data_IF_514384086367
#
_entry.id   IF_514384086367
#
_cell.length_a   1.000
_cell.length_b   1.000
_cell.length_c   1.000
_cell.angle_alpha   90.00
_cell.angle_beta   90.00
_cell.angle_gamma   90.00
#
_symmetry.space_group_name_H-M   'P 1'
#
loop_
_entity.id
_entity.type
_entity.pdbx_description
1 polymer ?
#
# COMPACT_ATOMS: atom_id res chain seq x y z
N UNK A 1 43.66 1.02 -40.97
CA UNK A 1 43.20 0.42 -39.64
C UNK A 1 42.62 1.89 -38.53
N UNK A 2 42.77 2.61 -39.13
CA UNK A 2 42.29 4.17 -38.40
C UNK A 2 40.67 3.98 -38.50
N UNK A 3 40.31 3.63 -39.85
CA UNK A 3 38.53 4.02 -40.17
C UNK A 3 37.79 2.45 -39.11
N UNK A 4 38.20 1.70 -39.10
CA UNK A 4 37.25 0.22 -38.42
C UNK A 4 37.28 1.12 -36.92
N UNK A 5 37.91 1.36 -36.73
CA UNK A 5 38.13 2.12 -34.96
C UNK A 5 36.87 3.14 -34.86
N UNK A 6 37.33 4.15 -35.74
CA UNK A 6 36.19 5.56 -35.70
C UNK A 6 35.01 4.57 -35.75
N UNK A 7 34.88 3.67 -36.58
CA UNK A 7 33.43 3.52 -37.02
C UNK A 7 32.95 2.54 -35.36
N UNK A 8 33.46 1.69 -35.21
CA UNK A 8 33.30 1.43 -33.98
C UNK A 8 33.10 2.11 -32.61
N UNK A 9 33.72 3.27 -32.60
CA UNK A 9 33.75 4.30 -31.48
C UNK A 9 32.18 5.27 -32.06
N UNK A 10 31.99 5.35 -33.30
CA UNK A 10 30.40 5.44 -33.54
C UNK A 10 29.58 4.97 -33.03
N UNK A 11 29.39 3.37 -33.42
CA UNK A 11 28.66 2.61 -33.05
C UNK A 11 28.01 2.61 -31.20
N UNK A 12 29.25 2.82 -30.55
CA UNK A 12 29.58 2.83 -29.26
C UNK A 12 28.70 3.92 -28.71
N UNK A 13 28.81 4.81 -29.72
CA UNK A 13 28.04 6.13 -28.95
C UNK A 13 26.47 6.68 -29.42
N UNK A 14 26.63 5.85 -30.80
CA UNK A 14 25.21 5.65 -30.53
C UNK A 14 24.70 5.00 -29.92
N UNK A 15 25.08 3.77 -29.52
CA UNK A 15 24.24 3.02 -28.62
C UNK A 15 24.31 3.15 -27.40
N UNK A 16 25.27 4.02 -26.69
CA UNK A 16 25.20 4.97 -25.57
C UNK A 16 23.92 6.30 -25.26
N UNK A 17 24.06 6.79 -26.78
CA UNK A 17 23.33 7.77 -26.75
C UNK A 17 21.49 6.88 -26.83
N UNK A 18 21.65 6.30 -27.49
CA UNK A 18 20.23 5.57 -27.54
C UNK A 18 19.78 5.11 -26.45
N UNK A 19 20.55 4.36 -25.50
CA UNK A 19 20.52 3.62 -24.22
C UNK A 19 20.20 4.78 -23.39
N UNK A 20 21.10 5.73 -23.17
CA UNK A 20 20.44 6.92 -22.32
C UNK A 20 19.23 7.85 -22.83
N UNK A 21 18.74 7.82 -23.92
CA UNK A 21 17.51 8.41 -24.49
C UNK A 21 16.73 7.67 -24.03
N UNK A 22 16.90 6.28 -23.95
CA UNK A 22 15.83 5.20 -23.58
C UNK A 22 15.16 5.34 -21.84
N UNK A 23 16.38 5.97 -21.25
CA UNK A 23 16.58 5.93 -20.02
C UNK A 23 15.97 7.40 -19.48
N UNK A 24 16.05 7.81 -20.41
CA UNK A 24 15.26 9.65 -20.05
C UNK A 24 13.88 9.43 -20.07
N UNK A 25 13.54 8.88 -21.14
CA UNK A 25 11.92 8.51 -21.97
C UNK A 25 11.29 7.66 -20.76
N UNK A 26 11.73 6.36 -20.18
CA UNK A 26 10.99 5.98 -19.17
C UNK A 26 10.97 6.91 -17.94
N UNK A 27 11.84 7.50 -17.60
CA UNK A 27 11.98 8.36 -16.21
C UNK A 27 10.79 9.45 -16.25
N UNK A 28 10.45 9.75 -17.87
CA UNK A 28 9.56 10.81 -18.20
C UNK A 28 8.14 10.16 -17.79
N UNK A 29 7.66 9.13 -17.99
CA UNK A 29 6.64 8.30 -18.54
C UNK A 29 6.24 7.28 -17.24
N UNK A 30 7.11 7.51 -16.21
CA UNK A 30 6.68 7.04 -15.22
C UNK A 30 5.69 8.01 -14.47
N UNK A 31 4.44 7.94 -13.94
CA UNK A 31 4.05 8.64 -13.18
C UNK A 31 4.53 8.61 -11.75
N UNK A 32 5.00 10.14 -11.35
CA UNK A 32 5.70 9.62 -9.46
C UNK A 32 4.86 8.73 -8.54
N UNK A 33 5.61 8.12 -7.93
CA UNK A 33 5.08 7.12 -6.98
C UNK A 33 3.84 7.68 -6.40
N UNK A 34 2.63 7.61 -6.65
CA UNK A 34 1.65 8.18 -5.51
C UNK A 34 2.04 7.47 -3.99
N UNK A 35 2.26 8.66 -2.95
CA UNK A 35 1.97 8.34 -1.52
C UNK A 35 1.31 6.72 -1.20
N UNK A 36 1.78 5.70 -0.71
CA UNK A 36 0.77 5.35 -0.29
C UNK A 36 -0.20 5.30 0.69
N UNK A 37 0.06 6.08 1.73
CA UNK A 37 -1.45 6.53 2.36
C UNK A 37 -2.17 7.66 1.91
N UNK A 38 -1.61 8.26 1.04
CA UNK A 38 -2.78 9.17 0.06
C UNK A 38 -3.01 8.07 -1.25
N UNK A 39 -2.73 7.02 -1.67
CA UNK A 39 -3.49 5.92 -2.12
C UNK A 39 -4.50 5.26 -1.33
N UNK A 40 -3.97 4.72 0.05
CA UNK A 40 -5.22 4.35 1.01
C UNK A 40 -6.24 4.92 1.21
N UNK A 41 -6.22 5.81 1.49
CA UNK A 41 -7.21 7.49 1.46
C UNK A 41 -8.16 7.07 0.38
N UNK A 42 -7.47 7.60 -0.59
CA UNK A 42 -8.17 7.85 -1.95
C UNK A 42 -8.84 6.59 -2.12
N UNK A 43 -8.48 5.53 -2.29
CA UNK A 43 -9.27 4.03 -2.57
C UNK A 43 -10.08 4.12 -1.31
N UNK A 44 -10.12 4.60 -0.48
CA UNK A 44 -11.11 4.19 0.88
C UNK A 44 -12.29 5.34 0.80
N UNK A 45 -12.33 6.38 0.49
CA UNK A 45 -13.03 7.41 0.09
C UNK A 45 -14.01 6.98 -1.27
N UNK A 46 -12.95 7.00 -1.93
CA UNK A 46 -13.77 6.24 -3.59
C UNK A 46 -14.93 4.93 -2.92
N UNK A 47 -14.32 3.83 -2.24
CA UNK A 47 -15.09 2.86 -1.98
C UNK A 47 -16.32 3.14 -1.16
N UNK A 48 -16.41 4.38 -0.58
CA UNK A 48 -17.36 5.06 0.32
C UNK A 48 -18.61 6.03 -0.46
N UNK A 49 -17.94 6.38 -1.13
CA UNK A 49 -18.59 7.31 -2.20
C UNK A 49 -18.85 6.63 -3.22
N UNK A 50 -18.65 5.52 -3.27
CA UNK A 50 -19.64 4.53 -4.40
C UNK A 50 -20.67 4.12 -4.86
N UNK A 51 -21.52 4.60 -5.93
CA UNK A 51 -22.96 5.18 -6.29
C UNK A 51 -22.90 3.58 -7.83
N UNK A 52 -24.05 2.67 -7.46
CA UNK A 52 -24.51 2.26 -6.31
C UNK A 52 -23.39 1.76 -5.39
N UNK A 53 -23.69 1.54 -3.88
CA UNK A 53 -22.93 1.37 -3.29
C UNK A 53 -22.59 -0.31 -3.43
N UNK A 54 -21.44 -0.73 -3.14
CA UNK A 54 -21.21 -2.14 -2.44
C UNK A 54 -22.12 -2.89 -1.77
N UNK A 55 -22.62 -4.28 -2.15
CA UNK A 55 -22.82 -4.95 -1.08
C UNK A 55 -21.89 -5.63 -0.23
N UNK A 56 -22.49 -6.01 0.79
CA UNK A 56 -21.54 -6.13 2.25
C UNK A 56 -19.91 -6.95 1.89
N UNK A 57 -20.08 -8.21 1.17
CA UNK A 57 -19.13 -8.89 0.73
C UNK A 57 -18.03 -8.43 0.22
N UNK A 58 -18.54 -7.80 -1.29
CA UNK A 58 -17.45 -7.05 -2.27
C UNK A 58 -16.79 -5.85 -1.61
N UNK A 59 -17.68 -4.92 -0.92
CA UNK A 59 -17.25 -4.39 0.39
C UNK A 59 -15.76 -4.55 1.01
N UNK A 60 -15.86 -5.70 1.80
CA UNK A 60 -14.99 -6.03 2.80
C UNK A 60 -13.61 -6.45 2.43
N UNK A 61 -14.29 -7.39 1.05
CA UNK A 61 -13.00 -7.77 0.23
C UNK A 61 -12.32 -6.19 -0.13
N UNK A 62 -12.72 -5.20 -0.80
CA UNK A 62 -11.94 -4.47 -1.56
C UNK A 62 -11.30 -3.25 -0.03
N UNK A 63 -12.01 -3.46 1.06
CA UNK A 63 -11.94 -2.43 1.66
C UNK A 63 -9.88 -3.25 2.62
N UNK A 64 -10.02 -4.73 2.69
CA UNK A 64 -8.96 -5.51 3.20
C UNK A 64 -8.05 -5.65 2.49
N UNK A 65 -8.23 -5.75 0.54
CA UNK A 65 -7.55 -5.27 -0.31
C UNK A 65 -6.56 -4.03 0.00
N UNK A 66 -7.31 -2.96 0.17
CA UNK A 66 -6.87 -1.72 0.19
C UNK A 66 -5.88 -1.45 1.47
N UNK A 67 -6.10 -2.22 2.88
CA UNK A 67 -5.61 -2.25 3.71
C UNK A 67 -3.69 -3.09 3.85
N UNK A 68 -4.02 -4.20 2.87
CA UNK A 68 -2.61 -4.78 2.72
C UNK A 68 -2.27 -4.51 1.59
N UNK A 69 -2.79 -3.71 0.75
CA UNK A 69 -1.70 -2.92 -0.10
C UNK A 69 -0.79 -1.52 0.80
N UNK A 70 -1.73 -1.04 1.10
CA UNK A 70 -1.20 0.15 2.21
C UNK A 70 0.11 -0.54 3.23
N UNK A 71 -0.15 -1.88 4.01
CA UNK A 71 1.09 -2.19 4.74
C UNK A 71 1.81 -2.94 4.10
N UNK A 72 1.82 -3.28 3.21
CA UNK A 72 2.90 -3.71 2.23
C UNK A 72 3.98 -2.95 1.66
N UNK A 73 2.63 -1.56 1.02
CA UNK A 73 3.61 -0.49 0.43
C UNK A 73 5.08 0.27 1.37
N UNK A 74 4.05 0.44 2.60
CA UNK A 74 4.62 1.17 3.75
C UNK A 74 5.62 0.53 4.93
N UNK A 75 5.59 -0.70 5.07
CA UNK A 75 6.12 -1.32 6.32
C UNK A 75 6.83 -2.97 5.25
N UNK A 76 6.54 -2.89 4.03
CA UNK A 76 7.49 -3.95 3.30
C UNK A 76 7.08 -5.53 3.64
N UNK A 77 5.82 -5.65 4.41
CA UNK A 77 5.52 -7.13 4.61
C UNK A 77 4.20 -7.23 3.28
N UNK A 78 4.27 -8.10 2.83
CA UNK A 78 4.13 -9.08 1.76
C UNK A 78 2.43 -9.69 2.17
N UNK A 79 1.82 -8.66 2.51
CA UNK A 79 0.43 -8.61 2.99
C UNK A 79 -0.35 -9.37 2.53
N UNK A 80 -0.13 -9.20 1.01
CA UNK A 80 -1.06 -9.35 -0.17
C UNK A 80 -1.40 -10.62 -0.10
N UNK A 81 0.12 -11.46 -0.63
CA UNK A 81 0.26 -13.14 -0.21
C UNK A 81 -0.35 -13.83 0.78
N UNK A 82 -0.36 -13.26 1.93
CA UNK A 82 -0.66 -13.52 3.50
C UNK A 82 -2.19 -13.58 3.74
N UNK A 83 -2.61 -15.19 4.18
CA UNK A 83 -3.55 -15.30 4.97
C UNK A 83 -4.26 -14.71 6.09
N UNK A 84 -5.20 -14.41 6.84
CA UNK A 84 -5.93 -13.74 7.65
C UNK A 84 -4.85 -14.19 8.97
N UNK A 85 -4.72 -15.21 8.92
CA UNK A 85 -3.80 -15.41 10.26
C UNK A 85 -2.19 -15.41 9.86
N UNK A 86 -1.47 -15.56 9.13
CA UNK A 86 -0.15 -15.51 8.80
C UNK A 86 -0.19 -13.68 8.74
N UNK A 87 -0.59 -13.12 8.47
CA UNK A 87 -0.73 -11.06 8.24
C UNK A 87 -0.85 -11.03 9.71
N UNK A 88 -1.82 -11.71 10.51
CA UNK A 88 -2.01 -11.05 11.84
C UNK A 88 -0.36 -11.27 12.90
N UNK A 89 0.22 -12.70 12.22
CA UNK A 89 1.49 -12.84 12.98
C UNK A 89 2.60 -12.58 12.73
N UNK A 90 2.47 -11.77 11.42
CA UNK A 90 3.53 -10.89 10.68
C UNK A 90 3.12 -9.31 11.54
N UNK A 91 2.42 -9.40 11.37
CA UNK A 91 2.22 -8.21 12.58
C UNK A 91 2.59 -8.07 13.44
N UNK A 92 2.03 -8.94 14.54
CA UNK A 92 2.42 -9.14 15.72
C UNK A 92 3.77 -9.08 16.54
N UNK A 93 4.86 -10.20 15.03
CA UNK A 93 6.25 -9.84 14.89
C UNK A 93 7.13 -8.90 14.93
N UNK A 94 6.08 -7.80 13.90
CA UNK A 94 6.61 -6.55 13.54
C UNK A 94 6.91 -5.57 14.65
N UNK A 95 8.24 -4.99 14.34
CA UNK A 95 8.23 -3.82 15.78
C UNK A 95 8.38 -2.89 15.63
N UNK A 96 7.27 -2.66 14.55
CA UNK A 96 5.94 -0.82 14.67
C UNK A 96 4.92 -1.15 15.00
N UNK A 97 4.17 -2.64 14.96
CA UNK A 97 2.89 -3.01 14.90
C UNK A 97 3.29 -3.52 16.66
N UNK A 98 4.07 -4.17 16.58
CA UNK A 98 3.92 -5.06 18.72
C UNK A 98 3.19 -4.42 19.50
N UNK A 99 2.00 -4.93 19.97
CA UNK A 99 1.36 -4.66 21.21
C UNK A 99 0.31 -3.22 20.77
N UNK A 100 0.13 -2.68 19.56
CA UNK A 100 -0.44 -1.66 19.05
C UNK A 100 -1.85 -1.57 18.36
N UNK A 101 -1.45 -2.89 17.39
CA UNK A 101 -2.74 -2.74 16.26
C UNK A 101 -3.37 -4.17 16.00
N UNK A 102 -2.66 -5.11 17.48
CA UNK A 102 -3.15 -6.76 17.25
C UNK A 102 -4.61 -6.81 17.42
N UNK A 103 -4.99 -6.16 18.38
CA UNK A 103 -6.45 -6.33 18.87
C UNK A 103 -7.30 -5.93 17.81
N UNK A 104 -7.19 -4.54 17.55
CA UNK A 104 -7.90 -3.96 16.58
C UNK A 104 -8.22 -4.66 15.06
N UNK A 105 -6.90 -4.76 14.41
CA UNK A 105 -6.56 -5.33 13.20
C UNK A 105 -7.24 -7.01 13.41
N UNK A 106 -6.99 -7.79 14.88
CA UNK A 106 -7.87 -9.23 14.66
C UNK A 106 -9.47 -8.76 14.84
N UNK A 107 -9.78 -8.14 15.35
CA UNK A 107 -11.24 -7.78 15.26
C UNK A 107 -11.68 -7.50 13.45
N UNK A 108 -10.83 -6.82 13.38
CA UNK A 108 -11.18 -6.24 11.86
C UNK A 108 -11.46 -7.18 10.43
N UNK A 109 -10.10 -8.33 10.93
CA UNK A 109 -10.09 -9.34 10.38
C UNK A 109 -11.18 -10.55 10.52
N UNK A 110 -11.46 -10.75 11.65
CA UNK A 110 -12.24 -12.09 12.31
C UNK A 110 -14.24 -11.29 11.62
N UNK A 111 -14.31 -9.94 11.63
CA UNK A 111 -15.21 -9.56 11.61
C UNK A 111 -15.70 -9.86 9.79
N UNK A 112 -14.69 -8.98 9.25
CA UNK A 112 -14.26 -9.32 7.82
C UNK A 112 -14.24 -10.43 7.43
N UNK A 113 -13.77 -11.63 7.80
CA UNK A 113 -14.11 -13.33 7.66
C UNK A 113 -15.65 -13.57 7.86
N UNK A 114 -16.39 -13.32 8.59
CA UNK A 114 -17.30 -13.56 9.07
C UNK A 114 -18.45 -12.97 7.78
N UNK A 115 -18.56 -11.99 7.42
CA UNK A 115 -19.14 -11.19 6.49
C UNK A 115 -18.99 -11.91 5.05
N UNK A 116 -17.30 -12.46 5.17
CA UNK A 116 -17.02 -12.77 3.15
C UNK A 116 -17.76 -14.32 3.27
N UNK A 117 -17.75 -14.90 4.44
CA UNK A 117 -18.04 -16.40 4.24
C UNK A 117 -19.81 -16.72 4.78
N UNK A 118 -20.11 -15.61 5.47
CA UNK A 118 -21.74 -16.04 5.97
C UNK A 118 -22.86 -15.72 4.77
N UNK A 119 -23.78 -16.80 5.14
CA UNK A 119 -24.78 -16.41 4.12
C UNK A 119 -26.17 -15.27 4.78
N UNK A 120 -25.78 -14.56 5.62
CA UNK A 120 -26.66 -13.74 6.35
C UNK A 120 -26.14 -12.08 5.87
N UNK A 121 -27.57 -11.56 5.76
CA UNK A 121 -26.93 -9.88 5.70
C UNK A 121 -26.64 -9.20 6.50
N UNK A 122 -25.35 -8.72 6.16
CA UNK A 122 -24.71 -7.74 7.14
C UNK A 122 -25.50 -6.55 7.54
N UNK A 123 -24.97 -6.33 8.78
CA UNK A 123 -25.83 -5.01 9.18
C UNK A 123 -24.73 -3.91 8.54
N UNK A 124 -25.70 -2.43 8.05
CA UNK A 124 -24.31 -1.46 8.46
C UNK A 124 -23.90 -1.00 8.73
N UNK A 125 -23.73 -1.36 10.00
CA UNK A 125 -23.12 -0.77 11.18
C UNK A 125 -22.27 -1.36 11.54
N UNK A 126 -22.10 -2.66 10.82
CA UNK A 126 -20.50 -3.81 10.95
C UNK A 126 -19.82 -3.33 9.58
N UNK A 127 -20.43 -2.48 8.88
CA UNK A 127 -19.32 -2.22 7.21
C UNK A 127 -18.99 -0.52 7.59
N UNK A 128 -19.56 0.22 8.43
CA UNK A 128 -19.12 1.22 9.18
C UNK A 128 -17.94 1.15 9.97
N UNK A 129 -18.27 -0.06 11.18
CA UNK A 129 -17.15 0.02 11.77
C UNK A 129 -15.54 -0.77 11.13
N UNK A 130 -15.64 -1.23 10.19
CA UNK A 130 -14.49 -1.51 9.64
C UNK A 130 -13.93 -0.90 8.78
N UNK A 131 -15.12 0.14 8.29
CA UNK A 131 -14.55 1.23 7.21
C UNK A 131 -13.59 1.92 8.14
N UNK A 132 -14.32 2.68 9.80
CA UNK A 132 -13.38 3.51 10.65
C UNK A 132 -12.45 2.51 10.92
N UNK A 133 -12.20 1.53 11.53
CA UNK A 133 -11.30 0.75 11.74
C UNK A 133 -10.19 0.61 10.72
N UNK A 134 -10.35 0.30 9.50
CA UNK A 134 -9.07 0.19 8.43
C UNK A 134 -8.69 2.04 8.56
N UNK A 135 -9.65 3.17 8.30
CA UNK A 135 -9.22 4.86 7.72
C UNK A 135 -8.64 4.90 9.34
N UNK A 136 -8.41 4.52 10.78
CA UNK A 136 -7.86 4.71 11.73
C UNK A 136 -6.96 4.22 11.88
N UNK A 137 -6.40 3.12 11.42
CA UNK A 137 -5.38 2.60 11.63
C UNK A 137 -4.37 3.36 10.04
N UNK A 138 -4.76 3.30 9.22
CA UNK A 138 -4.17 4.06 8.04
C UNK A 138 -3.74 5.29 8.68
N UNK A 139 -4.62 6.51 9.28
CA UNK A 139 -4.23 7.81 9.42
C UNK A 139 -3.05 7.52 10.62
N UNK A 140 -3.02 6.47 11.80
CA UNK A 140 -2.28 6.85 12.63
C UNK A 140 -1.25 5.82 12.50
N UNK A 141 -1.21 4.83 11.81
CA UNK A 141 0.27 4.32 11.27
C UNK A 141 1.38 5.48 10.46
N UNK A 142 0.40 6.01 10.04
CA UNK A 142 1.26 7.20 9.41
C UNK A 142 1.58 8.68 9.79
N UNK A 143 0.84 8.83 11.22
CA UNK A 143 1.39 9.57 11.79
C UNK A 143 2.45 9.92 12.69
N UNK A 144 2.44 8.09 13.48
CA UNK A 144 3.44 7.47 14.07
C UNK A 144 4.97 7.57 13.26
N UNK A 145 4.72 7.35 12.24
CA UNK A 145 5.79 7.18 11.12
C UNK A 145 6.25 8.23 11.23
N UNK A 146 5.89 9.46 10.69
CA UNK A 146 6.33 10.69 10.42
C UNK A 146 6.81 11.60 11.98
N UNK A 147 6.18 11.01 13.28
CA UNK A 147 6.28 11.29 14.55
C UNK A 147 8.26 10.70 14.58
N UNK A 148 7.91 9.17 14.46
CA UNK A 148 9.59 8.89 14.35
C UNK A 148 10.59 9.01 13.73
N UNK A 149 9.85 9.84 12.19
CA UNK A 149 11.23 10.46 11.38
C UNK A 149 11.78 11.81 12.04
N UNK A 150 10.69 12.57 12.49
CA UNK A 150 11.02 13.15 13.82
C UNK A 150 12.12 13.63 14.72
N UNK A 151 11.73 12.83 15.25
CA UNK A 151 12.56 11.80 16.26
C UNK A 151 14.18 11.54 16.33
N UNK A 152 14.18 10.83 14.76
CA UNK A 152 15.69 10.42 14.25
C UNK A 152 16.48 11.61 13.39
N UNK A 153 15.65 12.77 12.88
CA UNK A 153 16.21 13.32 12.30
C UNK A 153 15.83 14.68 12.87
N UNK A 154 16.68 15.71 14.00
CA UNK A 154 16.19 16.60 14.75
C UNK A 154 16.51 17.74 13.55
N UNK A 155 15.81 18.30 13.34
CA UNK A 155 16.06 19.70 12.53
C UNK A 155 17.07 20.43 13.08
N UNK A 156 18.27 20.34 13.02
CA UNK A 156 19.78 21.24 13.76
C UNK A 156 18.86 22.97 13.39
N UNK A 157 18.41 23.89 13.82
CA UNK A 157 18.02 24.94 13.86
C UNK A 157 19.36 25.60 14.08
#
# INVERSE_FOLDING_TARGET
MSVVFIFLLLVALIFIVLKKKKQIEKDLDEPEPIDPFEEALSCIENLQSQHPPLSAKPFVFRLSEILRIYVERVFKVPAMELTGEEFMKEIASHSFFKNRYDQSLREFIDQGDQIKYSKEKTDDGQMTLLLETALHFVKDTHAKMIEKEKIAHPVQS
#
